data_IF_108784833386
#
_entry.id   IF_108784833386
#
_cell.length_a   1.000
_cell.length_b   1.000
_cell.length_c   1.000
_cell.angle_alpha   90.00
_cell.angle_beta   90.00
_cell.angle_gamma   90.00
#
_symmetry.space_group_name_H-M   'P 1'
#
loop_
_entity.id
_entity.type
_entity.pdbx_description
1 polymer ?
#
# COMPACT_ATOMS: atom_id res chain seq x y z
N UNK A 1 28.69 -14.22 -8.30
CA UNK A 1 27.84 -14.67 -9.17
C UNK A 1 27.82 -13.70 -10.40
N UNK A 2 27.74 -14.09 -11.63
CA UNK A 2 28.12 -13.19 -13.11
C UNK A 2 27.05 -12.35 -12.84
N UNK A 3 27.64 -10.88 -12.59
CA UNK A 3 26.97 -10.11 -13.05
C UNK A 3 25.12 -10.14 -13.76
N UNK A 4 25.74 -9.90 -14.87
CA UNK A 4 24.95 -10.65 -16.22
C UNK A 4 23.80 -11.82 -15.33
N UNK A 5 23.66 -12.47 -15.38
CA UNK A 5 22.71 -13.21 -14.81
C UNK A 5 21.42 -12.74 -13.86
N UNK A 6 22.03 -11.64 -12.90
CA UNK A 6 21.17 -10.85 -12.02
C UNK A 6 20.42 -10.29 -12.82
N UNK A 7 21.33 -9.25 -13.78
CA UNK A 7 20.43 -8.31 -14.78
C UNK A 7 19.47 -8.68 -15.59
N UNK A 8 19.44 -10.10 -15.81
CA UNK A 8 18.99 -10.81 -16.93
C UNK A 8 17.47 -11.04 -16.08
N UNK A 9 17.73 -11.82 -14.76
CA UNK A 9 16.91 -12.09 -14.30
C UNK A 9 15.95 -10.83 -13.66
N UNK A 10 16.62 -9.61 -13.26
CA UNK A 10 15.78 -8.42 -12.79
C UNK A 10 15.11 -7.79 -14.09
N UNK A 11 15.57 -7.84 -15.24
CA UNK A 11 14.94 -7.47 -16.23
C UNK A 11 13.47 -8.30 -16.60
N UNK A 12 13.78 -9.69 -16.48
CA UNK A 12 12.66 -10.42 -16.85
C UNK A 12 11.66 -10.00 -15.95
N UNK A 13 12.19 -10.04 -14.69
CA UNK A 13 10.78 -10.20 -13.24
C UNK A 13 10.29 -8.32 -13.73
N UNK A 14 10.56 -7.66 -14.26
CA UNK A 14 10.26 -6.29 -14.54
C UNK A 14 9.23 -6.29 -15.50
N UNK A 15 9.42 -6.74 -16.98
CA UNK A 15 8.82 -7.72 -18.06
C UNK A 15 7.72 -8.32 -17.61
N UNK A 16 8.02 -9.12 -16.66
CA UNK A 16 6.60 -9.85 -16.33
C UNK A 16 5.53 -9.05 -15.56
N UNK A 17 5.83 -8.58 -14.36
CA UNK A 17 4.96 -7.79 -13.56
C UNK A 17 4.50 -6.94 -14.59
N UNK A 18 4.89 -6.11 -15.95
CA UNK A 18 4.42 -5.00 -16.75
C UNK A 18 3.53 -5.90 -17.59
N UNK A 19 3.94 -7.16 -17.76
CA UNK A 19 3.17 -7.77 -18.58
C UNK A 19 1.74 -8.66 -18.01
N UNK A 20 2.21 -9.04 -16.55
CA UNK A 20 0.62 -8.60 -16.03
C UNK A 20 -0.34 -7.85 -15.77
N UNK A 21 0.45 -6.41 -15.71
CA UNK A 21 -0.24 -5.06 -15.35
C UNK A 21 -0.67 -5.31 -17.00
N UNK A 22 -0.18 -5.37 -18.46
CA UNK A 22 -0.87 -4.58 -19.30
C UNK A 22 -1.89 -5.52 -20.13
N UNK A 23 -1.89 -7.13 -19.37
CA UNK A 23 -2.79 -7.90 -19.15
C UNK A 23 -4.61 -7.54 -18.74
N UNK A 24 -3.85 -7.06 -17.38
CA UNK A 24 -5.03 -6.86 -16.48
C UNK A 24 -5.85 -5.39 -17.11
N UNK A 25 -5.24 -4.66 -17.78
CA UNK A 25 -5.61 -3.10 -18.09
C UNK A 25 -6.40 -3.75 -19.28
N UNK A 26 -5.94 -4.35 -20.56
CA UNK A 26 -7.18 -4.67 -21.38
C UNK A 26 -7.91 -5.59 -20.98
N UNK A 27 -7.73 -6.51 -19.88
CA UNK A 27 -9.21 -6.87 -19.51
C UNK A 27 -10.33 -6.22 -18.83
N UNK A 28 -9.62 -4.97 -18.30
CA UNK A 28 -10.34 -3.87 -17.30
C UNK A 28 -11.37 -3.11 -18.19
N UNK A 29 -11.41 -3.36 -19.47
CA UNK A 29 -11.85 -2.41 -20.06
C UNK A 29 -13.18 -3.30 -20.90
N UNK A 30 -13.45 -4.84 -21.15
CA UNK A 30 -14.17 -5.31 -21.29
C UNK A 30 -14.92 -6.07 -20.32
N UNK A 31 -14.49 -5.76 -19.11
CA UNK A 31 -15.33 -6.54 -18.03
C UNK A 31 -16.16 -5.83 -16.97
N UNK A 32 -17.40 -6.16 -16.32
CA UNK A 32 -18.29 -5.19 -15.83
C UNK A 32 -17.60 -5.03 -14.60
N UNK A 33 -17.37 -3.72 -14.40
CA UNK A 33 -17.09 -2.73 -13.40
C UNK A 33 -18.09 -3.70 -11.86
N UNK A 34 -19.19 -4.64 -11.82
CA UNK A 34 -20.07 -5.37 -10.95
C UNK A 34 -19.19 -6.41 -10.04
N UNK A 35 -18.24 -7.51 -10.71
CA UNK A 35 -17.68 -8.69 -10.47
C UNK A 35 -16.65 -8.46 -8.88
N UNK A 36 -17.09 -8.62 -7.82
CA UNK A 36 -16.64 -8.56 -7.09
C UNK A 36 -15.18 -9.21 -6.70
N UNK A 37 -13.92 -8.64 -6.91
CA UNK A 37 -12.53 -9.22 -6.37
C UNK A 37 -11.60 -9.33 -5.56
N UNK A 38 -12.05 -10.16 -4.46
CA UNK A 38 -11.41 -9.97 -3.04
C UNK A 38 -10.17 -10.87 -3.22
N UNK A 39 -9.65 -11.35 -4.09
CA UNK A 39 -8.17 -11.78 -3.71
C UNK A 39 -7.62 -10.93 -4.74
N UNK A 40 -7.57 -9.99 -5.82
CA UNK A 40 -7.36 -8.83 -5.94
C UNK A 40 -7.30 -7.74 -4.65
N UNK A 41 -8.37 -7.36 -4.09
CA UNK A 41 -7.86 -6.55 -3.23
C UNK A 41 -7.31 -6.58 -2.17
N UNK A 42 -7.24 -8.79 -1.35
CA UNK A 42 -6.88 -9.32 -0.56
C UNK A 42 -4.82 -8.87 -0.89
N UNK A 43 -4.54 -9.33 -2.12
CA UNK A 43 -3.54 -8.88 -2.68
C UNK A 43 -2.94 -8.14 -3.02
N UNK A 44 -3.27 -6.51 -2.92
CA UNK A 44 -3.31 -5.54 -3.01
C UNK A 44 -2.77 -5.21 -1.61
N UNK A 45 -3.22 -5.46 -0.58
CA UNK A 45 -3.27 -5.15 0.36
C UNK A 45 -1.62 -5.40 0.89
N UNK A 46 -1.28 -6.15 0.35
CA UNK A 46 0.02 -6.90 0.52
C UNK A 46 1.21 -5.98 0.35
N UNK A 47 0.78 -4.82 -0.38
CA UNK A 47 1.68 -3.45 -0.64
C UNK A 47 1.99 -2.90 1.42
N UNK A 48 1.83 -3.18 2.19
CA UNK A 48 1.94 -3.03 3.68
C UNK A 48 3.69 -3.55 3.72
N UNK A 49 3.57 -4.52 3.32
CA UNK A 49 5.32 -5.68 3.32
C UNK A 49 6.40 -4.71 2.51
N UNK A 50 6.48 -3.66 2.89
CA UNK A 50 7.68 -2.69 1.74
C UNK A 50 9.09 -3.55 2.34
N UNK A 51 10.12 -3.42 1.04
CA UNK A 51 11.66 -3.62 1.79
C UNK A 51 11.72 -3.03 3.11
N UNK A 52 11.03 -1.46 3.70
CA UNK A 52 11.28 -1.19 4.69
C UNK A 52 11.34 -2.20 6.02
N UNK A 53 9.83 -2.70 5.85
CA UNK A 53 9.39 -4.39 6.73
C UNK A 53 10.42 -5.16 6.91
N UNK A 54 11.06 -5.25 6.00
CA UNK A 54 11.34 -7.01 5.20
C UNK A 54 12.77 -6.68 6.01
N UNK A 55 13.85 -5.01 5.51
CA UNK A 55 15.30 -4.85 5.88
C UNK A 55 15.09 -4.86 7.54
N UNK A 56 14.02 -4.30 8.30
CA UNK A 56 13.79 -3.81 9.60
C UNK A 56 13.66 -5.18 10.06
N UNK A 57 12.85 -5.65 9.79
CA UNK A 57 12.08 -7.10 10.47
C UNK A 57 13.88 -8.09 10.89
N UNK A 58 14.40 -8.04 9.29
CA UNK A 58 15.96 -9.00 9.22
C UNK A 58 16.37 -8.66 10.45
N UNK A 59 16.71 -7.00 10.69
CA UNK A 59 17.21 -6.45 11.29
C UNK A 59 17.14 -6.90 12.50
N UNK A 60 15.71 -6.45 13.08
CA UNK A 60 15.03 -6.92 14.46
C UNK A 60 15.65 -8.50 14.65
N UNK A 61 15.50 -9.22 13.87
CA UNK A 61 15.47 -10.28 13.78
C UNK A 61 17.49 -11.32 14.16
N UNK A 62 17.67 -10.30 13.57
CA UNK A 62 19.04 -10.71 13.65
C UNK A 62 19.77 -10.08 15.74
N UNK A 63 19.62 -9.13 15.75
CA UNK A 63 19.79 -8.31 17.23
C UNK A 63 18.71 -8.99 18.42
N UNK A 64 17.79 -9.44 18.23
CA UNK A 64 16.40 -8.99 19.31
C UNK A 64 15.62 -10.06 19.16
N UNK A 65 15.70 -11.16 18.10
CA UNK A 65 15.01 -12.14 18.04
C UNK A 65 13.73 -12.16 17.34
N UNK A 66 12.78 -12.51 18.41
CA UNK A 66 11.08 -12.63 17.93
C UNK A 66 10.24 -10.67 18.09
N UNK A 67 10.82 -9.80 18.44
CA UNK A 67 10.61 -8.14 18.71
C UNK A 67 9.63 -8.19 16.88
N UNK A 68 10.57 -8.12 15.91
CA UNK A 68 10.40 -8.39 14.75
C UNK A 68 8.26 -8.30 14.72
N UNK A 69 7.85 -9.45 14.99
CA UNK A 69 6.42 -9.80 15.12
C UNK A 69 6.11 -8.76 15.58
N UNK A 70 6.29 -7.56 16.80
CA UNK A 70 4.97 -6.67 16.88
C UNK A 70 4.81 -5.69 16.21
N UNK A 71 5.27 -5.36 14.71
CA UNK A 71 4.99 -4.61 13.68
C UNK A 71 4.23 -5.85 12.68
N UNK A 72 3.68 -6.98 12.83
CA UNK A 72 2.74 -7.73 11.95
C UNK A 72 1.27 -7.81 13.31
N UNK A 73 1.82 -7.52 14.55
CA UNK A 73 0.42 -8.03 15.39
C UNK A 73 -0.85 -6.78 15.34
N UNK A 74 0.03 -5.38 14.79
CA UNK A 74 -1.09 -4.23 14.48
C UNK A 74 -2.09 -4.50 13.41
N UNK A 75 -1.34 -5.09 12.14
CA UNK A 75 -2.96 -4.89 11.36
C UNK A 75 -3.66 -6.62 11.64
N UNK A 76 -3.18 -7.53 12.04
CA UNK A 76 -3.92 -8.51 12.60
C UNK A 76 -4.77 -7.78 13.85
N UNK A 77 -4.43 -7.14 14.44
CA UNK A 77 -5.86 -6.27 15.60
C UNK A 77 -6.42 -5.65 14.72
N UNK A 78 -6.05 -5.16 13.66
CA UNK A 78 -7.44 -4.22 12.83
C UNK A 78 -7.88 -4.87 12.03
N UNK A 79 -7.41 -6.11 11.46
CA UNK A 79 -8.30 -7.12 11.02
C UNK A 79 -9.50 -8.29 11.28
N UNK A 80 -8.83 -8.17 13.05
CA UNK A 80 -9.82 -9.04 13.66
C UNK A 80 -10.63 -8.21 14.60
N UNK A 81 -10.27 -7.28 14.94
CA UNK A 81 -11.41 -6.26 16.20
C UNK A 81 -11.89 -5.36 15.43
N UNK A 82 -11.05 -4.44 14.51
CA UNK A 82 -11.89 -3.56 13.82
C UNK A 82 -12.42 -3.60 12.20
N UNK A 83 -12.93 -4.39 12.01
CA UNK A 83 -13.39 -4.88 10.87
C UNK A 83 -14.85 -4.03 10.44
N UNK A 84 -15.67 -3.92 12.19
CA UNK A 84 -16.87 -3.07 12.10
C UNK A 84 -16.67 -1.56 11.59
N UNK A 85 -15.34 -0.69 11.97
CA UNK A 85 -14.59 0.40 11.42
C UNK A 85 -14.36 0.48 10.29
N UNK A 86 -13.68 -0.52 9.83
CA UNK A 86 -13.30 -0.76 8.71
C UNK A 86 -14.49 -0.66 7.44
N UNK A 87 -15.02 -1.19 8.02
CA UNK A 87 -16.31 -1.47 7.06
C UNK A 87 -17.41 0.17 6.87
N UNK A 88 -17.42 0.45 8.04
CA UNK A 88 -17.80 2.26 8.10
C UNK A 88 -17.11 3.06 7.19
N UNK A 89 -15.80 3.52 7.49
CA UNK A 89 -15.15 3.48 6.87
C UNK A 89 -15.26 3.61 5.34
N UNK A 90 -15.38 2.22 4.67
CA UNK A 90 -15.46 2.06 3.33
C UNK A 90 -17.05 1.98 2.77
N UNK A 91 -17.74 2.15 3.70
CA UNK A 91 -19.48 2.55 3.41
C UNK A 91 -19.00 4.29 2.82
N UNK A 92 -18.95 4.60 3.74
CA UNK A 92 -18.97 6.74 4.04
C UNK A 92 -17.76 6.90 2.79
N UNK A 93 -16.54 5.92 2.54
CA UNK A 93 -15.91 6.89 1.57
C UNK A 93 -16.72 6.43 -0.01
N UNK A 94 -16.99 5.05 -0.08
CA UNK A 94 -18.12 4.78 -1.37
C UNK A 94 -19.14 5.77 -1.47
N UNK A 95 -19.66 6.15 -0.08
CA UNK A 95 -21.10 6.86 -0.55
C UNK A 95 -20.87 8.66 -0.77
N UNK A 96 -19.48 9.19 -0.39
CA UNK A 96 -19.30 10.74 -0.71
C UNK A 96 -17.84 10.66 -1.54
N UNK A 97 -17.95 9.20 -2.52
CA UNK A 97 -16.99 9.02 -3.77
C UNK A 97 -15.29 9.58 -3.11
N UNK A 98 -15.73 9.44 -2.45
CA UNK A 98 -13.95 10.27 -1.68
C UNK A 98 -12.67 9.29 -1.87
N UNK A 99 -11.61 9.69 -2.60
CA UNK A 99 -10.59 8.89 -3.52
C UNK A 99 -9.24 8.63 -2.54
N UNK A 100 -9.26 10.02 -1.38
CA UNK A 100 -8.21 10.41 -0.77
C UNK A 100 -8.21 10.51 0.47
N UNK A 101 -6.97 10.37 1.52
CA UNK A 101 -7.38 10.53 3.14
C UNK A 101 -7.51 12.22 3.20
N UNK A 102 -6.78 13.02 2.39
CA UNK A 102 -6.94 14.23 2.83
C UNK A 102 -8.20 14.82 2.35
N UNK A 103 -8.84 14.14 1.39
CA UNK A 103 -10.34 14.57 0.64
C UNK A 103 -11.56 13.81 1.75
N UNK A 104 -11.09 12.34 2.65
CA UNK A 104 -11.69 11.86 3.92
C UNK A 104 -11.96 12.78 5.07
N UNK A 105 -10.77 13.43 5.28
CA UNK A 105 -10.68 14.20 6.68
C UNK A 105 -11.43 15.75 6.30
N UNK A 106 -11.57 16.46 4.77
CA UNK A 106 -11.95 17.45 4.61
C UNK A 106 -13.98 17.22 4.59
N UNK A 107 -14.28 15.90 4.27
CA UNK A 107 -15.37 15.55 4.10
C UNK A 107 -15.89 15.79 5.83
N UNK A 108 -15.44 15.28 6.61
CA UNK A 108 -15.45 14.81 7.99
C UNK A 108 -15.90 16.35 8.72
N UNK A 109 -15.14 17.19 8.39
CA UNK A 109 -15.35 18.63 8.52
C UNK A 109 -16.10 19.21 7.78
N UNK A 110 -17.16 18.88 6.94
CA UNK A 110 -17.85 19.66 6.25
C UNK A 110 -17.68 20.16 5.02
N UNK A 111 -16.77 19.29 4.23
CA UNK A 111 -15.67 19.83 3.00
C UNK A 111 -15.15 20.91 3.06
N UNK A 112 -14.58 20.87 3.96
CA UNK A 112 -13.35 22.28 4.61
C UNK A 112 -12.07 21.84 3.87
N UNK A 113 -12.00 23.12 2.87
CA UNK A 113 -10.86 22.94 1.81
C UNK A 113 -9.83 23.23 2.54
N UNK A 114 -9.51 23.82 4.05
CA UNK A 114 -8.27 24.09 5.05
C UNK A 114 -7.77 22.77 5.38
N UNK A 115 -9.13 22.07 5.87
CA UNK A 115 -8.65 20.98 6.20
C UNK A 115 -8.19 19.82 5.21
N UNK A 116 -8.38 19.72 4.41
CA UNK A 116 -7.88 19.30 3.21
C UNK A 116 -6.87 19.38 2.76
N UNK A 117 -6.28 20.54 2.28
CA UNK A 117 -5.24 21.23 1.92
C UNK A 117 -3.78 20.89 2.96
N UNK A 118 -4.20 21.30 4.24
CA UNK A 118 -3.53 20.65 5.55
C UNK A 118 -3.15 19.39 5.59
N UNK A 119 -3.87 18.13 4.99
CA UNK A 119 -3.70 17.04 5.18
C UNK A 119 -2.93 16.60 3.96
N UNK A 120 -3.29 16.99 3.02
CA UNK A 120 -2.66 16.67 1.75
C UNK A 120 -1.02 17.18 1.97
N UNK A 121 -0.56 18.50 2.36
CA UNK A 121 0.64 18.64 2.53
C UNK A 121 1.50 17.80 3.43
N UNK A 122 0.70 17.82 4.86
CA UNK A 122 1.11 16.91 5.64
C UNK A 122 2.14 15.39 4.49
N UNK A 123 0.79 15.12 4.15
CA UNK A 123 0.72 13.35 3.36
C UNK A 123 1.97 13.66 2.43
N UNK A 124 2.06 14.95 1.63
CA UNK A 124 2.91 15.07 0.61
C UNK A 124 4.23 15.49 1.59
N UNK A 125 4.87 15.87 2.43
CA UNK A 125 5.98 16.11 2.66
C UNK A 125 6.40 14.86 3.74
N UNK A 126 5.83 14.04 4.06
CA UNK A 126 6.00 13.04 4.44
C UNK A 126 6.20 11.68 3.70
N UNK A 127 5.70 11.87 2.74
CA UNK A 127 5.79 10.81 1.57
C UNK A 127 7.05 10.76 0.77
N UNK A 128 7.10 12.07 0.20
CA UNK A 128 8.12 12.56 -0.39
C UNK A 128 9.48 11.56 0.07
N UNK A 129 10.06 12.09 1.65
CA UNK A 129 11.53 11.56 2.21
C UNK A 129 11.44 10.40 1.99
N UNK A 130 9.95 9.82 2.93
CA UNK A 130 9.76 8.39 2.82
C UNK A 130 10.31 7.70 1.48
N UNK A 131 9.64 8.16 0.52
CA UNK A 131 10.14 7.50 -0.36
C UNK A 131 12.07 7.61 -0.73
N UNK A 132 11.97 8.88 -1.16
CA UNK A 132 13.66 8.84 -1.03
C UNK A 132 14.46 7.76 -0.09
N UNK A 133 14.03 7.81 1.05
CA UNK A 133 14.67 6.87 2.25
C UNK A 133 14.37 5.72 1.92
N UNK A 134 13.36 4.58 1.38
CA UNK A 134 13.08 3.88 0.75
C UNK A 134 13.95 3.06 -0.70
N UNK A 135 14.32 3.86 -1.44
CA UNK A 135 15.50 3.70 -2.81
C UNK A 135 16.81 3.96 -1.83
N UNK A 136 16.82 4.75 -0.99
CA UNK A 136 18.31 4.86 -0.34
C UNK A 136 18.47 3.33 0.44
N UNK A 137 17.80 3.25 0.84
CA UNK A 137 17.69 1.36 1.56
C UNK A 137 18.30 0.49 0.76
N UNK A 138 17.76 0.22 -0.49
CA UNK A 138 18.31 -0.38 -1.36
C UNK A 138 20.01 -0.58 -2.44
N UNK A 139 20.00 1.06 -2.27
CA UNK A 139 21.60 1.56 -2.87
C UNK A 139 22.40 1.54 -1.57
#
# INVERSE_FOLDING_TARGET
MQAWFVAVVAVAYVTLLFGIASLGDRNSSTRPASLPRPNTYALSLGIYCTSWTFFGSVGLAAERGIEFLAIYLGPVLVFAFGVPLLRHIIKLTKAEKITSIADFLGARYGKSFGVASIATLIAAVGAVPYIALQLKAIS
#
